data_IF_178168262994
#
_entry.id   IF_178168262994
#
_cell.length_a   1.000
_cell.length_b   1.000
_cell.length_c   1.000
_cell.angle_alpha   90.00
_cell.angle_beta   90.00
_cell.angle_gamma   90.00
#
_symmetry.space_group_name_H-M   'P 1'
#
loop_
_entity.id
_entity.type
_entity.pdbx_description
1 polymer ?
#
# COMPACT_ATOMS: atom_id res chain seq x y z
N UNK A 1 -0.40 39.83 15.52
CA UNK A 1 -1.15 38.11 16.13
C UNK A 1 -1.86 37.75 14.80
N UNK A 2 -2.22 38.26 13.88
CA UNK A 2 -2.51 37.19 12.70
C UNK A 2 -2.02 36.38 11.90
N UNK A 3 -0.52 36.61 11.73
CA UNK A 3 -0.10 35.35 10.55
C UNK A 3 0.20 34.14 11.35
N UNK A 4 0.11 33.76 12.37
CA UNK A 4 0.60 32.77 12.70
C UNK A 4 -0.85 31.35 13.12
N UNK A 5 -1.26 31.76 13.09
CA UNK A 5 -2.93 31.06 13.15
C UNK A 5 -3.11 30.76 11.32
N UNK A 6 -3.03 31.08 10.56
CA UNK A 6 -2.68 30.51 9.36
C UNK A 6 -2.34 29.45 8.89
N UNK A 7 -0.70 29.61 9.25
CA UNK A 7 0.40 28.58 9.11
C UNK A 7 0.37 27.06 9.84
N UNK A 8 -0.63 27.11 10.74
CA UNK A 8 -1.21 25.68 11.54
C UNK A 8 -2.36 25.28 10.77
N UNK A 9 -3.39 26.00 10.14
CA UNK A 9 -4.39 25.76 9.72
C UNK A 9 -4.25 24.42 7.94
N UNK A 10 -3.32 25.34 7.23
CA UNK A 10 -2.68 24.47 6.23
C UNK A 10 -1.54 23.13 6.38
N UNK A 11 -0.56 22.87 7.87
CA UNK A 11 -0.21 21.91 7.80
C UNK A 11 -1.06 20.60 8.77
N UNK A 12 -2.04 21.17 9.29
CA UNK A 12 -3.38 20.22 9.98
C UNK A 12 -3.74 19.73 8.56
N UNK A 13 -4.10 20.10 7.35
CA UNK A 13 -4.72 19.54 6.28
C UNK A 13 -4.08 18.67 5.64
N UNK A 14 -2.41 18.95 5.57
CA UNK A 14 -1.59 18.56 4.53
C UNK A 14 -0.74 17.52 5.45
N UNK A 15 -0.89 17.02 6.48
CA UNK A 15 -0.72 15.55 7.10
C UNK A 15 -2.06 14.44 7.49
N UNK A 16 -3.33 14.68 7.04
CA UNK A 16 -3.78 14.30 7.13
C UNK A 16 -4.92 13.57 6.23
N UNK A 17 -4.55 13.87 4.69
CA UNK A 17 -5.06 13.20 3.55
C UNK A 17 -4.18 12.50 2.62
N UNK A 18 -3.22 11.91 3.02
CA UNK A 18 -2.02 11.50 2.53
C UNK A 18 -2.18 9.61 2.47
N UNK A 19 -3.16 9.23 3.58
CA UNK A 19 -3.32 7.94 3.87
C UNK A 19 -4.37 6.90 2.83
N UNK A 20 -5.17 8.06 2.30
CA UNK A 20 -6.48 7.22 1.32
C UNK A 20 -6.14 7.62 0.26
N UNK A 21 -5.61 7.50 -0.83
CA UNK A 21 -6.00 7.70 -2.57
C UNK A 21 -7.05 6.91 -2.96
N UNK A 22 -7.89 7.53 -2.98
CA UNK A 22 -8.49 7.12 -4.47
C UNK A 22 -9.28 8.43 -4.56
N UNK A 23 -9.51 9.00 -6.16
CA UNK A 23 -10.33 10.09 -6.28
C UNK A 23 -11.57 9.07 -7.51
N UNK A 24 -12.69 9.72 -7.44
CA UNK A 24 -13.99 8.75 -7.97
C UNK A 24 -14.33 9.92 -8.63
N UNK A 25 -15.07 9.67 -10.24
CA UNK A 25 -15.89 10.51 -11.27
C UNK A 25 -16.62 9.18 -11.81
N UNK A 26 -17.96 9.39 -12.56
CA UNK A 26 -18.96 8.56 -12.95
C UNK A 26 -19.31 9.02 -14.37
N UNK A 27 -18.68 7.46 -15.28
CA UNK A 27 -19.68 7.81 -16.68
C UNK A 27 -20.16 6.68 -17.24
N UNK A 28 -20.77 6.12 -18.07
CA UNK A 28 -21.84 5.27 -18.95
C UNK A 28 -20.88 5.08 -20.40
N UNK A 29 -21.22 3.79 -20.30
CA UNK A 29 -21.06 2.55 -21.50
C UNK A 29 -21.60 3.17 -22.51
N UNK A 30 -20.49 2.62 -23.81
CA UNK A 30 -20.78 2.08 -25.25
C UNK A 30 -19.42 1.59 -26.00
N UNK A 31 -19.51 0.72 -26.44
CA UNK A 31 -18.62 -0.02 -27.40
C UNK A 31 -18.27 0.48 -29.00
N UNK A 32 -16.89 0.01 -29.28
CA UNK A 32 -16.60 -1.07 -30.00
C UNK A 32 -15.43 -0.97 -31.02
N UNK A 33 -14.45 -1.42 -31.29
CA UNK A 33 -13.21 -2.20 -32.02
C UNK A 33 -12.53 -1.42 -33.79
N UNK A 34 -11.93 -1.54 -34.39
CA UNK A 34 -10.75 -2.22 -34.63
C UNK A 34 -9.41 -1.86 -35.28
N UNK A 35 -8.00 -2.12 -34.54
CA UNK A 35 -7.28 -2.83 -35.77
C UNK A 35 -6.82 -1.65 -36.60
N UNK A 36 -5.31 -1.56 -37.42
CA UNK A 36 -4.02 -1.93 -36.75
C UNK A 36 -3.45 -1.70 -37.88
N UNK A 37 -2.12 -1.26 -37.74
CA UNK A 37 -1.02 -1.65 -38.83
C UNK A 37 -0.18 -1.00 -38.36
N UNK A 38 1.64 -1.42 -37.90
CA UNK A 38 2.59 -1.40 -37.91
C UNK A 38 2.84 -1.74 -39.54
N UNK A 39 4.66 -0.41 -39.22
CA UNK A 39 5.74 -0.62 -40.10
C UNK A 39 6.78 0.60 -39.82
N UNK A 40 7.64 -0.18 -40.27
CA UNK A 40 9.05 1.00 -39.81
C UNK A 40 10.00 0.77 -38.64
N UNK A 41 11.19 -0.29 -38.62
CA UNK A 41 11.95 -0.17 -37.56
C UNK A 41 12.74 1.25 -37.48
N UNK A 42 12.11 1.78 -36.58
CA UNK A 42 13.29 3.26 -36.33
C UNK A 42 14.18 2.61 -35.19
N UNK A 43 15.22 3.78 -34.92
CA UNK A 43 16.21 3.13 -33.75
C UNK A 43 15.40 3.46 -32.57
N UNK A 44 15.39 2.18 -31.56
CA UNK A 44 14.65 2.78 -30.21
C UNK A 44 14.74 3.47 -29.87
N UNK A 45 13.79 4.54 -29.60
CA UNK A 45 13.18 5.65 -29.61
C UNK A 45 13.90 5.27 -27.43
N UNK A 46 14.68 6.01 -27.20
CA UNK A 46 14.76 6.15 -25.74
C UNK A 46 13.24 5.91 -24.54
N UNK A 47 13.49 5.73 -23.61
CA UNK A 47 12.21 5.69 -22.65
C UNK A 47 12.66 7.40 -22.16
N UNK A 48 13.07 8.10 -21.97
CA UNK A 48 13.39 9.60 -21.86
C UNK A 48 12.99 10.34 -23.14
N UNK A 49 13.20 9.99 -24.20
CA UNK A 49 12.49 10.75 -25.82
C UNK A 49 11.05 10.29 -25.77
N UNK A 50 10.66 8.84 -25.48
CA UNK A 50 9.40 8.69 -25.57
C UNK A 50 8.16 9.72 -24.44
N UNK A 51 9.49 9.61 -23.14
CA UNK A 51 8.15 10.66 -21.96
C UNK A 51 8.52 12.06 -22.43
N UNK A 52 9.05 12.29 -23.10
CA UNK A 52 9.57 14.01 -23.25
C UNK A 52 8.08 13.44 -24.91
N UNK A 53 8.05 13.13 -25.36
CA UNK A 53 6.99 12.78 -27.35
C UNK A 53 5.37 12.56 -26.43
N UNK A 54 5.68 12.04 -24.96
CA UNK A 54 3.99 11.59 -24.48
C UNK A 54 3.48 12.98 -23.66
N UNK A 55 4.30 13.46 -23.05
CA UNK A 55 3.91 14.88 -22.72
C UNK A 55 3.95 16.00 -23.70
N UNK A 56 4.89 16.18 -24.43
CA UNK A 56 4.64 17.43 -25.57
C UNK A 56 2.87 16.72 -26.35
N UNK A 57 2.11 15.63 -26.64
CA UNK A 57 1.32 15.53 -27.16
C UNK A 57 0.49 15.88 -26.27
N UNK A 58 0.51 15.65 -24.63
CA UNK A 58 -0.20 15.97 -23.87
C UNK A 58 -0.92 17.57 -23.72
N UNK A 59 0.27 18.24 -24.08
CA UNK A 59 0.57 20.18 -23.99
C UNK A 59 -0.11 20.33 -25.27
N UNK A 60 -0.18 19.72 -26.26
CA UNK A 60 -0.54 19.98 -27.64
C UNK A 60 -2.17 19.96 -27.48
N UNK A 61 -2.80 19.00 -26.51
CA UNK A 61 -4.09 17.89 -26.78
C UNK A 61 -4.49 17.23 -27.86
N UNK A 62 -3.29 16.31 -28.04
CA UNK A 62 -3.22 15.05 -29.11
C UNK A 62 -3.04 14.20 -28.26
N UNK A 63 -4.29 13.96 -27.69
CA UNK A 63 -4.43 13.02 -27.10
C UNK A 63 -4.71 11.84 -27.26
N UNK A 64 -5.02 11.24 -28.97
CA UNK A 64 -5.01 9.98 -29.21
C UNK A 64 -3.69 9.58 -29.63
N UNK A 65 -1.93 10.41 -29.72
CA UNK A 65 -1.72 9.79 -29.93
C UNK A 65 -0.71 9.56 -29.16
N UNK A 66 -0.58 10.54 -27.85
CA UNK A 66 -0.26 10.03 -26.77
C UNK A 66 -0.82 8.49 -26.24
N UNK A 67 -2.03 8.23 -26.63
CA UNK A 67 -2.65 6.70 -26.05
C UNK A 67 -1.78 6.00 -26.84
N UNK A 68 -1.52 6.04 -28.23
CA UNK A 68 -0.82 5.20 -29.05
C UNK A 68 0.47 5.34 -28.03
N UNK A 69 1.42 5.67 -28.14
CA UNK A 69 2.39 5.29 -26.77
C UNK A 69 1.87 4.51 -25.71
N UNK A 70 0.95 4.02 -25.33
CA UNK A 70 1.10 3.35 -24.11
C UNK A 70 0.59 1.71 -24.58
N UNK A 71 0.47 0.85 -23.38
CA UNK A 71 0.79 -0.21 -23.51
C UNK A 71 -0.96 -0.71 -23.90
N UNK A 72 -1.28 -1.94 -24.44
CA UNK A 72 -2.56 -2.77 -24.44
C UNK A 72 -3.39 -2.64 -23.39
N UNK A 73 -2.44 -2.77 -22.08
CA UNK A 73 -3.40 -2.79 -20.88
C UNK A 73 -3.89 -1.70 -20.39
N UNK A 74 -3.10 -0.26 -20.64
CA UNK A 74 -3.21 0.86 -20.28
C UNK A 74 -4.63 1.07 -21.06
N UNK A 75 -4.51 1.10 -22.91
CA UNK A 75 -5.62 1.09 -23.73
C UNK A 75 -6.74 0.51 -23.51
N UNK A 76 -6.97 -0.66 -22.70
CA UNK A 76 -7.90 -1.58 -22.37
C UNK A 76 -8.90 -0.76 -21.40
N UNK A 77 -8.24 0.18 -20.79
CA UNK A 77 -9.01 0.76 -19.65
C UNK A 77 -9.11 2.38 -19.77
N UNK A 78 -8.54 2.65 -20.72
CA UNK A 78 -8.26 4.69 -20.82
C UNK A 78 -8.49 5.19 -22.27
N UNK A 79 -9.65 5.80 -22.16
CA UNK A 79 -9.57 6.56 -23.56
C UNK A 79 -8.55 7.59 -23.58
N UNK A 80 -8.56 8.27 -24.72
CA UNK A 80 -8.45 9.86 -25.07
C UNK A 80 -9.01 11.09 -23.86
N UNK A 81 -10.48 10.60 -23.80
CA UNK A 81 -10.41 11.68 -23.23
C UNK A 81 -10.60 11.32 -21.95
N UNK A 82 -10.54 10.23 -21.54
CA UNK A 82 -10.23 9.98 -20.24
C UNK A 82 -8.60 10.52 -19.71
N UNK A 83 -7.81 10.40 -20.74
CA UNK A 83 -6.53 10.77 -20.58
C UNK A 83 -6.24 12.14 -20.38
N UNK A 84 -7.45 12.98 -21.51
CA UNK A 84 -7.47 14.37 -20.68
C UNK A 84 -7.79 14.92 -19.58
N UNK A 85 -8.85 14.01 -19.12
CA UNK A 85 -9.40 14.53 -17.77
C UNK A 85 -8.18 14.36 -16.71
N UNK A 86 -7.68 13.08 -17.05
CA UNK A 86 -6.74 13.20 -16.20
C UNK A 86 -5.45 14.23 -16.17
N UNK A 87 -5.02 14.52 -16.97
CA UNK A 87 -3.80 15.66 -17.58
C UNK A 87 -4.73 16.90 -16.89
N UNK A 88 -5.81 17.32 -17.30
CA UNK A 88 -6.61 18.33 -16.57
C UNK A 88 -6.56 18.94 -14.99
N UNK A 89 -6.90 17.44 -14.59
CA UNK A 89 -7.13 17.60 -13.15
C UNK A 89 -6.04 17.25 -12.28
N UNK A 90 -4.87 16.63 -12.75
CA UNK A 90 -3.50 16.21 -11.99
C UNK A 90 -3.01 18.14 -12.80
N UNK A 91 -3.52 18.70 -12.96
CA UNK A 91 -3.02 20.27 -13.09
C UNK A 91 -1.82 20.69 -14.24
N UNK A 92 -1.88 19.11 -15.32
CA UNK A 92 -1.27 19.43 -16.68
C UNK A 92 -1.44 20.62 -17.73
N UNK A 93 -2.38 21.32 -17.55
CA UNK A 93 -2.98 22.16 -18.34
C UNK A 93 -2.09 23.10 -17.57
N UNK A 94 -1.31 23.41 -16.65
CA UNK A 94 -1.09 24.63 -15.54
C UNK A 94 0.58 24.81 -15.95
N UNK A 95 1.03 23.63 -16.60
CA UNK A 95 2.41 23.32 -16.94
C UNK A 95 2.97 24.45 -18.28
N UNK A 96 3.53 25.19 -17.74
CA UNK A 96 4.17 26.36 -18.87
C UNK A 96 5.45 25.84 -19.59
N UNK A 97 6.48 25.12 -18.84
CA UNK A 97 7.82 24.54 -19.61
C UNK A 97 7.78 23.11 -19.00
N UNK A 98 8.41 21.98 -19.68
CA UNK A 98 8.79 20.80 -19.07
C UNK A 98 10.07 21.06 -19.20
N UNK A 99 10.44 19.84 -17.94
CA UNK A 99 12.14 19.59 -17.74
C UNK A 99 12.96 18.78 -18.78
N UNK A 100 14.00 18.30 -17.96
CA UNK A 100 14.70 17.18 -18.76
C UNK A 100 14.19 15.93 -17.99
N UNK A 101 14.08 14.71 -18.41
CA UNK A 101 13.67 13.37 -18.18
C UNK A 101 14.56 12.19 -17.85
N UNK A 102 14.31 11.49 -16.69
CA UNK A 102 15.51 10.93 -15.51
C UNK A 102 14.74 9.59 -15.64
N UNK A 103 15.57 8.69 -15.65
CA UNK A 103 15.35 7.27 -15.75
C UNK A 103 15.40 7.26 -13.92
N UNK A 104 14.06 6.93 -13.28
CA UNK A 104 14.24 6.95 -11.36
C UNK A 104 14.46 5.84 -10.85
N UNK A 105 13.73 4.64 -11.76
CA UNK A 105 13.97 3.53 -11.12
C UNK A 105 13.50 2.30 -11.92
N UNK A 106 14.08 1.12 -11.94
CA UNK A 106 13.80 0.06 -12.62
C UNK A 106 13.45 -1.37 -11.73
N UNK A 107 11.98 -1.82 -12.15
CA UNK A 107 12.05 -2.90 -11.27
C UNK A 107 11.38 -4.18 -12.35
N UNK A 108 11.40 -5.59 -12.51
CA UNK A 108 11.01 -6.57 -13.04
C UNK A 108 9.43 -6.13 -13.51
N UNK A 109 8.75 -5.20 -13.38
CA UNK A 109 7.32 -5.01 -13.98
C UNK A 109 7.91 -4.06 -15.16
N UNK A 110 8.00 -2.67 -14.36
CA UNK A 110 8.46 -1.87 -14.85
C UNK A 110 9.83 -0.80 -14.53
N UNK A 111 10.09 0.48 -15.94
CA UNK A 111 10.81 1.26 -15.86
C UNK A 111 10.14 2.52 -15.55
N UNK A 112 10.69 3.22 -14.58
CA UNK A 112 10.03 4.63 -14.78
C UNK A 112 10.77 5.37 -14.64
N UNK A 113 10.44 6.56 -15.34
CA UNK A 113 11.11 8.26 -15.86
C UNK A 113 9.84 9.18 -15.51
N UNK A 114 11.16 9.87 -14.54
CA UNK A 114 10.12 11.19 -14.27
C UNK A 114 10.79 12.73 -14.94
N UNK A 115 9.80 12.81 -15.07
CA UNK A 115 10.06 14.48 -15.77
C UNK A 115 9.30 15.73 -14.95
N UNK A 116 10.00 17.06 -14.60
CA UNK A 116 9.55 18.06 -14.41
C UNK A 116 8.75 18.69 -14.69
N UNK A 117 7.37 19.03 -14.33
CA UNK A 117 6.68 20.18 -14.98
C UNK A 117 6.33 21.76 -14.32
N UNK A 118 7.19 22.80 -15.09
CA UNK A 118 6.86 24.26 -14.35
C UNK A 118 5.63 24.78 -14.39
N UNK A 119 5.31 25.09 -13.00
CA UNK A 119 4.00 25.66 -12.86
C UNK A 119 4.18 26.85 -12.17
N UNK A 120 3.31 27.86 -12.03
CA UNK A 120 3.29 28.80 -11.24
C UNK A 120 3.84 28.91 -9.83
N UNK A 121 5.19 29.40 -9.59
CA UNK A 121 5.42 29.49 -7.94
C UNK A 121 6.28 28.19 -7.34
N UNK A 122 6.31 27.06 -8.18
CA UNK A 122 6.56 25.59 -8.17
C UNK A 122 7.61 24.74 -9.12
N UNK A 123 7.47 23.81 -9.17
CA UNK A 123 7.81 22.51 -9.86
C UNK A 123 6.75 20.97 -9.73
N UNK A 124 6.11 20.51 -10.72
CA UNK A 124 5.27 19.15 -10.37
C UNK A 124 6.60 17.93 -10.78
N UNK A 125 6.61 17.34 -10.40
CA UNK A 125 7.41 15.82 -10.85
C UNK A 125 6.29 15.12 -11.56
N UNK A 126 6.05 14.78 -12.73
CA UNK A 126 5.76 13.78 -13.27
C UNK A 126 5.83 12.53 -13.94
N UNK A 127 5.28 11.30 -13.36
CA UNK A 127 6.08 10.11 -13.56
C UNK A 127 5.29 9.12 -14.82
N UNK A 128 6.12 8.45 -15.90
CA UNK A 128 5.27 7.36 -16.45
C UNK A 128 6.35 6.31 -16.02
N UNK A 129 5.42 5.00 -15.71
CA UNK A 129 6.33 4.12 -15.80
C UNK A 129 5.96 3.34 -17.35
N UNK A 130 6.78 2.54 -17.96
CA UNK A 130 6.93 1.48 -18.63
C UNK A 130 7.21 0.23 -18.76
N UNK A 131 6.38 -0.46 -19.24
CA UNK A 131 6.54 -1.82 -19.62
C UNK A 131 7.92 -2.10 -19.95
N UNK A 132 8.65 -3.49 -20.04
CA UNK A 132 9.64 -4.19 -20.62
C UNK A 132 10.19 -3.94 -22.09
N UNK A 133 8.73 -3.65 -22.69
CA UNK A 133 9.12 -3.05 -24.36
C UNK A 133 8.74 -2.11 -24.63
N UNK A 134 9.00 -1.18 -23.31
CA UNK A 134 9.62 0.72 -23.66
C UNK A 134 7.80 1.31 -23.86
N UNK A 135 6.49 0.59 -23.05
CA UNK A 135 4.71 1.02 -23.66
C UNK A 135 4.79 1.79 -22.73
N UNK A 136 4.03 3.10 -22.45
CA UNK A 136 3.92 3.74 -21.33
C UNK A 136 2.79 2.91 -20.28
N UNK A 137 2.49 2.10 -19.38
CA UNK A 137 1.88 1.51 -18.87
C UNK A 137 0.78 2.35 -17.42
N UNK A 138 1.46 3.47 -16.74
CA UNK A 138 1.05 3.74 -15.71
C UNK A 138 1.23 4.71 -15.72
N UNK A 139 0.32 6.36 -15.27
CA UNK A 139 0.96 7.65 -15.12
C UNK A 139 0.82 8.10 -13.98
N UNK A 140 1.34 9.14 -13.45
CA UNK A 140 1.38 9.98 -12.18
C UNK A 140 1.77 10.87 -12.13
N UNK A 141 1.54 12.32 -11.17
CA UNK A 141 1.89 13.15 -10.59
C UNK A 141 1.76 13.15 -9.19
N UNK A 142 3.34 13.30 -8.87
CA UNK A 142 4.05 13.19 -7.74
C UNK A 142 4.07 15.01 -7.06
N UNK A 143 2.67 15.27 -6.23
CA UNK A 143 2.42 16.61 -5.52
C UNK A 143 3.42 17.46 -4.91
N UNK A 144 4.12 16.55 -3.99
CA UNK A 144 5.38 16.76 -3.18
C UNK A 144 6.23 16.21 -3.15
N UNK A 145 7.89 16.90 -3.52
CA UNK A 145 8.82 16.38 -3.49
C UNK A 145 9.48 15.28 -1.86
N UNK A 146 9.63 13.84 -2.15
CA UNK A 146 9.82 12.99 -0.91
C UNK A 146 10.93 13.80 -0.01
N UNK A 147 10.52 13.94 1.06
CA UNK A 147 11.70 14.24 2.13
C UNK A 147 12.31 12.70 1.97
N UNK A 148 13.68 12.76 1.85
CA UNK A 148 14.37 11.45 1.95
C UNK A 148 15.01 11.44 3.33
N UNK A 149 14.52 10.42 4.03
CA UNK A 149 15.03 9.88 5.43
C UNK A 149 16.60 9.01 4.79
N UNK A 150 17.54 8.90 5.50
CA UNK A 150 18.23 7.99 5.75
C UNK A 150 18.05 6.90 6.87
N UNK A 151 17.81 5.59 6.47
CA UNK A 151 16.98 4.98 7.67
C UNK A 151 18.28 3.57 7.07
N UNK A 152 19.11 3.71 8.73
CA UNK A 152 20.42 2.88 8.74
C UNK A 152 19.57 1.77 8.86
N UNK A 153 20.06 0.31 8.51
CA UNK A 153 20.07 -0.85 8.52
C UNK A 153 19.92 -1.65 10.25
N UNK A 154 19.17 -2.00 10.67
CA UNK A 154 18.86 -2.70 11.88
C UNK A 154 20.41 -3.59 12.83
N UNK A 155 20.86 -3.25 13.77
CA UNK A 155 21.39 -3.62 14.30
C UNK A 155 22.07 -5.54 14.60
N UNK A 156 20.80 -6.39 14.24
CA UNK A 156 20.17 -7.67 14.03
C UNK A 156 20.60 -7.93 12.24
N UNK A 157 20.85 -7.18 11.28
CA UNK A 157 20.82 -7.70 10.26
C UNK A 157 22.19 -7.67 9.78
N UNK A 158 22.14 -9.33 9.17
CA UNK A 158 23.34 -10.25 8.95
C UNK A 158 23.03 -10.34 7.38
N UNK A 159 23.48 -9.60 6.65
CA UNK A 159 23.29 -9.76 5.11
C UNK A 159 24.20 -10.86 4.39
N UNK A 160 25.32 -11.68 5.25
CA UNK A 160 25.95 -12.61 4.71
C UNK A 160 25.03 -13.73 4.89
N UNK A 161 23.95 -13.98 5.83
CA UNK A 161 23.26 -15.02 5.98
C UNK A 161 22.13 -15.27 5.46
N UNK A 162 21.79 -14.31 4.05
CA UNK A 162 20.78 -14.54 3.34
C UNK A 162 21.09 -14.15 2.25
N UNK A 163 20.24 -14.76 1.11
CA UNK A 163 20.13 -13.56 -0.14
C UNK A 163 18.78 -13.24 -1.19
N UNK A 164 19.02 -12.31 -1.68
CA UNK A 164 17.33 -11.62 -2.13
C UNK A 164 17.41 -11.71 -2.71
N UNK A 165 16.41 -12.21 -3.74
CA UNK A 165 15.97 -12.71 -5.68
C UNK A 165 14.71 -11.73 -5.71
N UNK A 166 14.75 -11.01 -6.71
CA UNK A 166 14.32 -10.43 -7.50
C UNK A 166 12.89 -11.28 -8.05
N UNK A 167 11.95 -11.07 -7.85
CA UNK A 167 10.13 -12.16 -8.64
C UNK A 167 9.39 -11.02 -8.65
N UNK A 168 8.78 -11.62 -9.87
CA UNK A 168 6.97 -11.22 -10.03
C UNK A 168 6.22 -11.86 -9.06
N UNK A 169 4.96 -11.65 -8.20
CA UNK A 169 4.10 -12.08 -7.83
C UNK A 169 2.65 -11.53 -8.68
N UNK A 170 1.50 -12.04 -8.37
CA UNK A 170 0.04 -11.09 -8.96
C UNK A 170 -0.23 -12.17 -10.14
N UNK A 171 -1.04 -11.33 -11.08
CA UNK A 171 -1.42 -11.74 -12.30
C UNK A 171 -1.18 -11.22 -13.79
N UNK A 172 -1.20 -11.54 -14.70
CA UNK A 172 -0.60 -10.93 -15.75
C UNK A 172 -1.22 -9.35 -16.80
N UNK A 173 -2.10 -9.07 -15.65
CA UNK A 173 -2.88 -7.94 -15.66
C UNK A 173 -2.02 -6.73 -14.76
N UNK A 174 -1.99 -7.29 -12.91
CA UNK A 174 -1.25 -6.25 -12.30
C UNK A 174 -0.33 -7.27 -12.02
N UNK A 175 0.92 -7.33 -12.50
CA UNK A 175 1.84 -8.16 -12.23
C UNK A 175 3.08 -7.19 -10.81
N UNK A 176 3.55 -7.56 -10.09
CA UNK A 176 3.60 -6.74 -8.59
C UNK A 176 5.45 -7.37 -8.64
N UNK A 177 6.50 -6.14 -8.65
CA UNK A 177 7.43 -6.78 -8.61
C UNK A 177 7.44 -7.02 -7.36
N UNK A 178 8.65 -7.74 -6.30
CA UNK A 178 8.94 -8.53 -5.22
C UNK A 178 9.73 -9.06 -5.00
N UNK A 179 10.48 -9.02 -3.03
CA UNK A 179 11.94 -10.12 -3.14
C UNK A 179 11.69 -10.83 -2.46
N UNK A 180 12.37 -11.96 -2.87
CA UNK A 180 12.21 -13.03 -1.33
C UNK A 180 13.28 -12.74 -1.29
N UNK A 181 13.64 -12.57 0.53
CA UNK A 181 14.73 -12.77 0.90
C UNK A 181 14.76 -14.52 1.39
N UNK A 182 15.78 -14.88 1.16
CA UNK A 182 15.76 -16.40 1.59
C UNK A 182 16.90 -16.53 2.24
N UNK A 183 17.59 -17.06 3.46
CA UNK A 183 18.06 -17.76 4.25
C UNK A 183 18.72 -18.64 3.97
N UNK A 184 20.30 -18.66 4.27
CA UNK A 184 21.39 -19.83 3.80
C UNK A 184 21.00 -20.71 4.52
N UNK A 185 20.66 -22.08 3.52
CA UNK A 185 20.33 -23.55 3.95
C UNK A 185 21.14 -24.43 3.71
N UNK A 186 20.58 -26.08 4.00
CA UNK A 186 21.58 -26.56 3.67
C UNK A 186 21.10 -26.72 2.14
N UNK A 187 21.78 -27.73 1.15
CA UNK A 187 21.34 -28.28 -0.25
C UNK A 187 20.25 -28.85 0.25
N UNK A 188 18.88 -28.88 -0.50
CA UNK A 188 17.97 -29.88 -0.21
C UNK A 188 17.10 -29.35 0.79
N UNK A 189 17.69 -28.82 1.71
CA UNK A 189 16.75 -28.43 2.80
C UNK A 189 15.45 -27.09 2.49
N UNK A 190 14.57 -27.07 3.17
CA UNK A 190 13.41 -26.45 2.81
C UNK A 190 13.27 -24.88 4.12
N UNK A 191 12.92 -24.06 4.02
CA UNK A 191 12.86 -23.41 4.82
C UNK A 191 11.18 -22.88 5.23
N UNK A 192 10.57 -22.29 6.38
CA UNK A 192 9.49 -21.24 6.44
C UNK A 192 9.45 -20.17 5.95
N UNK A 193 8.48 -19.38 5.26
CA UNK A 193 8.37 -18.04 4.56
C UNK A 193 7.25 -17.70 5.67
N UNK A 194 7.80 -16.13 6.36
CA UNK A 194 6.73 -15.39 6.35
C UNK A 194 6.67 -14.16 4.95
N UNK A 195 5.27 -14.26 4.75
CA UNK A 195 4.86 -13.08 3.61
C UNK A 195 4.57 -11.82 3.65
N UNK A 196 4.62 -10.66 3.49
CA UNK A 196 4.68 -9.20 4.22
C UNK A 196 3.51 -8.65 3.69
N UNK A 197 2.45 -8.18 3.91
CA UNK A 197 0.97 -7.43 3.60
C UNK A 197 1.08 -6.04 4.13
N UNK A 198 0.64 -4.94 3.54
CA UNK A 198 0.91 -3.66 4.09
C UNK A 198 -0.18 -2.88 4.78
N UNK A 199 -0.18 -2.03 5.15
CA UNK A 199 -1.10 -1.10 5.85
C UNK A 199 -2.11 -0.07 4.49
N UNK A 200 -2.53 0.94 4.84
CA UNK A 200 -3.50 1.50 4.32
C UNK A 200 -2.59 2.77 3.05
N UNK A 201 -3.22 2.90 1.96
CA UNK A 201 -2.32 3.40 1.12
C UNK A 201 -1.26 2.91 -0.10
N UNK A 202 -0.55 3.76 -0.58
CA UNK A 202 0.35 2.91 -1.25
C UNK A 202 1.74 3.10 -1.23
N UNK A 203 1.88 1.91 -1.04
CA UNK A 203 3.95 1.36 -0.41
C UNK A 203 4.14 0.46 -1.26
N UNK A 204 5.86 0.89 -1.32
CA UNK A 204 6.52 0.19 -1.12
C UNK A 204 6.85 -1.40 -0.65
N UNK A 205 7.34 -1.89 -1.33
CA UNK A 205 8.09 -3.68 -0.23
C UNK A 205 9.00 -3.14 0.75
N UNK A 206 9.21 -2.01 1.32
CA UNK A 206 9.91 -2.13 2.69
C UNK A 206 8.46 -1.01 3.19
N UNK A 207 7.43 -0.85 3.04
CA UNK A 207 6.65 -0.17 3.37
C UNK A 207 7.00 1.01 4.50
N UNK A 208 7.82 1.71 3.12
CA UNK A 208 8.58 3.09 3.35
C UNK A 208 7.63 3.60 4.39
N UNK A 209 7.41 4.68 5.49
CA UNK A 209 7.13 5.48 5.78
C UNK A 209 7.80 6.51 6.44
N UNK A 210 8.16 7.56 6.20
CA UNK A 210 9.23 8.57 6.75
C UNK A 210 10.28 8.35 7.01
N UNK A 211 10.49 8.07 8.35
CA UNK A 211 11.92 7.54 8.86
C UNK A 211 12.11 6.11 9.42
N UNK A 212 10.86 5.29 8.50
CA UNK A 212 10.63 3.97 8.85
C UNK A 212 10.40 2.90 7.73
N UNK A 213 11.25 1.76 8.08
CA UNK A 213 11.05 0.91 6.75
C UNK A 213 11.21 -0.59 7.36
N UNK A 214 9.50 -0.80 8.23
CA UNK A 214 9.11 -1.86 9.07
C UNK A 214 9.26 -3.13 8.50
N UNK A 215 8.56 -3.33 7.08
CA UNK A 215 9.19 -4.51 5.90
C UNK A 215 10.44 -4.80 5.87
N UNK A 216 11.73 -4.22 5.19
CA UNK A 216 13.00 -4.08 5.69
C UNK A 216 13.66 -5.47 6.62
N UNK A 217 13.02 -3.78 7.94
CA UNK A 217 13.42 -4.69 8.99
C UNK A 217 13.05 -5.72 9.77
N UNK A 218 11.84 -6.24 8.84
CA UNK A 218 11.54 -7.56 9.32
C UNK A 218 12.14 -8.82 8.72
N UNK A 219 12.12 -8.20 7.34
CA UNK A 219 13.34 -9.35 6.46
C UNK A 219 14.64 -9.49 6.84
N UNK A 220 14.98 -8.33 7.05
CA UNK A 220 16.66 -8.86 7.53
C UNK A 220 16.62 -9.26 8.65
N UNK A 221 15.81 -9.06 9.67
CA UNK A 221 15.66 -9.84 10.87
C UNK A 221 15.27 -11.27 10.85
N UNK A 222 14.10 -11.50 10.27
CA UNK A 222 13.51 -13.14 9.84
C UNK A 222 14.70 -13.88 9.45
N UNK A 223 14.99 -12.99 8.27
CA UNK A 223 16.08 -13.93 7.07
C UNK A 223 17.20 -14.20 8.28
N UNK A 224 17.95 -13.04 8.93
CA UNK A 224 19.12 -13.31 9.45
C UNK A 224 19.09 -14.70 10.36
N UNK A 225 17.76 -15.06 10.78
CA UNK A 225 16.90 -16.17 11.97
C UNK A 225 16.67 -17.42 11.20
N UNK A 226 17.10 -17.45 10.07
CA UNK A 226 16.48 -18.92 9.37
C UNK A 226 15.12 -18.86 8.57
N UNK A 227 14.40 -18.23 8.43
CA UNK A 227 12.77 -17.25 8.56
C UNK A 227 12.99 -17.05 6.86
N UNK A 228 12.74 -17.08 5.76
CA UNK A 228 12.50 -16.38 4.81
C UNK A 228 11.70 -15.44 4.71
N UNK A 229 11.45 -14.49 3.91
CA UNK A 229 10.64 -13.42 3.93
C UNK A 229 10.21 -13.31 2.52
N UNK A 230 9.21 -12.87 1.91
CA UNK A 230 8.74 -12.26 0.86
C UNK A 230 7.96 -10.56 0.97
N UNK A 231 8.65 -9.81 0.25
CA UNK A 231 7.63 -8.81 0.56
C UNK A 231 7.71 -8.32 -1.36
N UNK A 232 6.67 -7.22 -1.40
CA UNK A 232 6.04 -6.99 -2.56
C UNK A 232 6.08 -5.43 -3.11
N UNK A 233 5.58 -4.44 -4.00
CA UNK A 233 4.99 -3.08 -3.83
C UNK A 233 3.54 -3.45 -4.11
N UNK A 234 2.98 -2.57 -3.50
CA UNK A 234 1.52 -2.69 -3.05
C UNK A 234 1.42 -2.43 -4.44
N UNK A 235 -0.08 -2.73 -5.00
CA UNK A 235 -0.80 -3.16 -6.34
C UNK A 235 -0.93 -1.16 -6.57
N UNK A 236 -1.50 -0.45 -5.69
CA UNK A 236 -2.09 0.57 -5.36
C UNK A 236 -0.86 1.84 -5.60
N UNK A 237 0.26 1.30 -5.54
CA UNK A 237 1.68 2.06 -5.73
C UNK A 237 1.99 1.34 -7.19
N UNK A 238 2.00 0.38 -7.67
CA UNK A 238 2.36 -0.31 -8.93
C UNK A 238 2.06 0.22 -9.88
N UNK A 239 0.39 0.41 -9.95
CA UNK A 239 -0.64 -0.14 -10.59
C UNK A 239 -1.58 1.02 -10.65
N UNK A 240 -1.33 2.50 -9.56
CA UNK A 240 -2.55 3.22 -9.13
C UNK A 240 -3.62 4.13 -9.82
N UNK A 241 -3.24 4.43 -11.39
CA UNK A 241 -4.13 5.20 -12.35
C UNK A 241 -4.81 3.71 -12.52
N UNK A 242 -3.77 2.95 -13.14
CA UNK A 242 -5.10 1.57 -13.64
C UNK A 242 -5.98 1.16 -12.99
N UNK A 243 -5.65 0.94 -11.79
CA UNK A 243 -7.05 0.35 -10.54
C UNK A 243 -7.65 1.47 -10.77
N UNK A 244 -7.72 3.60 -10.60
CA UNK A 244 -9.02 3.97 -10.46
C UNK A 244 -10.47 3.90 -11.34
N UNK A 245 -9.53 2.97 -12.46
CA UNK A 245 -10.70 2.88 -13.43
C UNK A 245 -11.54 1.35 -13.44
N UNK A 246 -11.96 1.36 -11.97
CA UNK A 246 -12.36 0.30 -11.27
C UNK A 246 -12.78 0.18 -9.80
N UNK A 247 -13.87 -0.30 -9.48
CA UNK A 247 -14.19 -0.30 -7.90
C UNK A 247 -13.30 -0.47 -6.88
N UNK A 248 -12.70 0.60 -6.17
CA UNK A 248 -11.94 0.11 -5.17
C UNK A 248 -13.01 -0.54 -4.22
N UNK A 249 -11.94 -1.84 -4.00
CA UNK A 249 -12.10 -2.53 -2.61
C UNK A 249 -11.57 -2.97 -1.47
N UNK A 250 -12.10 -3.53 -0.30
CA UNK A 250 -10.49 -4.72 0.69
C UNK A 250 -9.71 -5.52 -0.36
N UNK A 251 -11.04 -6.44 -0.86
CA UNK A 251 -10.44 -7.58 -1.49
C UNK A 251 -9.48 -6.70 -2.29
N UNK A 252 -9.79 -6.23 -3.55
CA UNK A 252 -8.64 -5.28 -4.37
C UNK A 252 -7.33 -5.03 -4.09
N UNK A 253 -7.85 -4.00 -3.00
CA UNK A 253 -6.84 -3.54 -2.39
C UNK A 253 -5.51 -4.10 -1.61
N UNK A 254 -6.22 -5.18 -0.76
CA UNK A 254 -5.36 -6.11 -0.21
C UNK A 254 -5.35 -7.57 0.15
N UNK A 255 -6.64 -8.02 0.18
CA UNK A 255 -6.60 -9.39 0.03
C UNK A 255 -6.38 -10.52 -1.23
N UNK A 256 -6.80 -9.61 -2.38
CA UNK A 256 -6.30 -10.60 -3.23
C UNK A 256 -4.84 -10.20 -3.94
N UNK A 257 -3.79 -9.51 -3.28
CA UNK A 257 -2.49 -9.34 -3.35
C UNK A 257 -1.77 -10.53 -2.50
N UNK A 258 -2.28 -10.58 -1.02
CA UNK A 258 -1.70 -10.97 0.15
C UNK A 258 -2.17 -12.48 -0.19
N UNK A 259 -2.95 -13.02 -0.78
CA UNK A 259 -3.30 -14.72 -1.54
C UNK A 259 -2.45 -14.79 -2.71
N UNK A 260 -2.21 -14.36 -3.81
CA UNK A 260 -1.46 -14.36 -4.56
C UNK A 260 0.09 -14.31 -3.95
N UNK A 261 0.50 -13.27 -3.56
CA UNK A 261 2.00 -13.50 -2.58
C UNK A 261 1.62 -15.19 -1.77
N UNK A 262 0.80 -15.16 -1.29
CA UNK A 262 1.36 -16.51 -0.45
C UNK A 262 1.05 -17.60 -1.19
N UNK A 263 0.57 -17.52 -2.59
CA UNK A 263 0.69 -18.56 -3.34
C UNK A 263 2.13 -18.89 -3.90
N UNK A 264 2.45 -16.99 -4.74
CA UNK A 264 3.70 -17.81 -5.08
C UNK A 264 4.73 -17.72 -4.23
N UNK A 265 4.89 -17.70 -3.08
CA UNK A 265 5.97 -17.95 -1.98
C UNK A 265 6.01 -19.73 -1.94
N UNK A 266 4.65 -20.11 -2.05
CA UNK A 266 5.16 -21.89 -1.78
C UNK A 266 4.99 -22.41 -2.78
N UNK A 267 5.13 -21.58 -4.35
CA UNK A 267 6.01 -22.66 -5.34
C UNK A 267 7.21 -21.76 -5.43
N UNK A 268 8.33 -21.19 -4.46
CA UNK A 268 9.70 -20.90 -5.13
C UNK A 268 10.54 -21.52 -4.63
N UNK A 269 11.61 -22.21 -4.81
CA UNK A 269 12.78 -23.28 -4.87
C UNK A 269 13.15 -23.01 -3.40
N UNK A 270 13.54 -23.91 -2.33
CA UNK A 270 13.98 -23.11 -1.44
C UNK A 270 12.92 -23.23 -0.04
N UNK A 271 11.68 -23.12 -0.46
CA UNK A 271 10.62 -22.61 0.24
C UNK A 271 9.66 -24.14 0.99
N UNK A 272 9.46 -23.90 1.96
CA UNK A 272 8.47 -25.10 2.51
C UNK A 272 6.93 -24.53 2.21
N UNK A 273 6.12 -25.47 1.63
CA UNK A 273 5.05 -25.13 1.30
C UNK A 273 4.23 -25.24 2.14
N UNK A 274 4.42 -26.53 2.99
CA UNK A 274 3.92 -26.47 4.25
C UNK A 274 3.57 -25.19 5.50
N UNK A 275 4.59 -24.83 5.65
CA UNK A 275 5.10 -23.33 6.22
C UNK A 275 5.15 -21.72 5.50
N UNK A 276 4.02 -21.96 5.13
CA UNK A 276 4.17 -20.21 4.71
C UNK A 276 2.81 -19.29 5.93
N UNK A 277 3.74 -18.55 6.07
CA UNK A 277 2.78 -17.94 7.12
C UNK A 277 2.69 -16.14 6.43
N UNK A 278 1.76 -15.23 7.00
CA UNK A 278 1.52 -14.26 6.64
C UNK A 278 1.90 -13.23 7.89
N UNK A 279 2.39 -12.29 7.35
CA UNK A 279 2.07 -11.07 8.52
C UNK A 279 1.35 -9.83 7.81
N UNK A 280 0.46 -8.97 8.43
CA UNK A 280 -0.02 -7.75 8.07
C UNK A 280 0.34 -6.80 9.10
N UNK A 281 0.53 -5.75 8.17
CA UNK A 281 0.47 -4.14 9.06
C UNK A 281 -1.11 -3.44 9.28
N UNK A 282 -1.23 -2.88 10.21
CA UNK A 282 -2.20 -1.88 10.62
C UNK A 282 -3.46 -2.31 9.50
N UNK A 283 -3.90 -1.66 8.39
CA UNK A 283 -5.13 -2.31 7.87
C UNK A 283 -4.70 -3.98 7.24
N UNK A 284 -3.87 -3.86 6.78
CA UNK A 284 -3.42 -5.49 6.29
C UNK A 284 -3.94 -6.37 7.71
N UNK A 285 -3.29 -5.87 8.78
CA UNK A 285 -3.62 -6.69 9.98
C UNK A 285 -4.50 -6.76 10.33
N UNK A 286 -5.66 -5.71 9.99
CA UNK A 286 -6.95 -6.18 10.29
C UNK A 286 -7.49 -6.87 9.11
N UNK A 287 -7.63 -6.76 8.06
CA UNK A 287 -7.68 -7.91 6.76
C UNK A 287 -7.48 -9.23 6.99
N UNK A 288 -6.63 -9.46 7.89
CA UNK A 288 -6.27 -11.23 7.96
C UNK A 288 -7.58 -12.14 8.24
N UNK A 289 -8.93 -11.70 8.98
CA UNK A 289 -9.63 -12.98 8.58
C UNK A 289 -10.29 -12.94 7.45
N UNK A 290 -10.60 -11.97 6.76
CA UNK A 290 -10.62 -12.29 5.48
C UNK A 290 -10.10 -12.65 4.52
N UNK A 291 -8.23 -12.34 4.77
CA UNK A 291 -7.60 -13.06 3.53
C UNK A 291 -8.00 -14.51 4.07
N UNK A 292 -7.66 -14.90 5.14
CA UNK A 292 -8.07 -16.55 5.32
C UNK A 292 -9.45 -17.21 4.81
N UNK A 293 -10.49 -16.50 5.24
CA UNK A 293 -11.81 -16.73 4.95
C UNK A 293 -12.07 -16.72 3.06
N UNK A 294 -10.69 -16.35 2.44
CA UNK A 294 -11.04 -16.80 0.68
C UNK A 294 -9.30 -17.23 0.23
N UNK A 295 -8.16 -17.30 1.02
CA UNK A 295 -7.42 -18.36 1.17
C UNK A 295 -7.67 -19.78 0.28
N UNK A 296 -6.79 -20.56 -0.24
CA UNK A 296 -7.18 -21.87 -0.10
C UNK A 296 -6.97 -22.58 1.27
N UNK A 297 -7.56 -23.98 1.44
CA UNK A 297 -7.54 -24.30 2.71
C UNK A 297 -6.04 -24.98 2.66
N UNK A 298 -5.49 -24.66 3.91
CA UNK A 298 -4.55 -25.05 3.82
C UNK A 298 -2.89 -24.21 3.80
N UNK A 299 -3.69 -23.11 2.75
CA UNK A 299 -2.57 -22.40 2.22
C UNK A 299 -1.54 -21.69 3.52
N UNK A 300 -2.17 -21.16 4.46
CA UNK A 300 -1.64 -20.18 5.23
C UNK A 300 -1.30 -21.19 6.68
N UNK A 301 -0.42 -21.36 7.38
CA UNK A 301 -0.05 -21.87 8.51
C UNK A 301 -0.19 -21.57 9.61
N UNK A 302 -0.04 -20.04 9.73
CA UNK A 302 -0.34 -19.03 11.05
C UNK A 302 -0.29 -17.49 10.41
N UNK A 303 -0.90 -16.95 10.95
CA UNK A 303 -0.69 -15.49 10.94
C UNK A 303 -0.62 -14.15 11.90
N UNK A 304 0.50 -13.46 11.40
CA UNK A 304 0.50 -12.60 12.41
C UNK A 304 0.17 -11.25 12.23
N UNK A 305 -0.51 -10.54 12.79
CA UNK A 305 -1.14 -9.36 13.29
C UNK A 305 -0.35 -7.94 13.85
N UNK A 306 0.05 -7.23 12.88
CA UNK A 306 0.98 -5.90 13.71
C UNK A 306 -0.11 -4.67 13.48
N UNK A 307 -0.45 -4.47 15.08
CA UNK A 307 -1.47 -3.21 15.19
C UNK A 307 -2.60 -3.26 14.43
N UNK A 308 -3.41 -4.32 14.72
CA UNK A 308 -4.87 -4.89 13.63
C UNK A 308 -5.84 -3.83 14.38
N UNK A 309 -6.29 -3.01 13.53
CA UNK A 309 -7.74 -2.04 13.62
C UNK A 309 -8.78 -3.39 13.54
N UNK A 310 -9.34 -3.36 14.71
CA UNK A 310 -10.61 -4.19 15.15
C UNK A 310 -11.95 -3.31 14.75
N UNK A 311 -12.50 -2.16 14.73
CA UNK A 311 -13.20 -1.31 14.70
C UNK A 311 -13.68 -0.96 12.99
N UNK A 312 -14.65 -0.84 13.04
CA UNK A 312 -15.21 0.04 11.49
C UNK A 312 -14.30 1.31 11.01
N UNK A 313 -13.80 1.06 10.18
CA UNK A 313 -12.67 2.40 9.72
C UNK A 313 -13.28 4.00 9.62
N UNK A 314 -14.52 4.18 9.85
CA UNK A 314 -15.16 5.05 9.95
C UNK A 314 -14.54 5.81 11.71
N UNK A 315 -15.37 4.81 12.75
CA UNK A 315 -14.73 4.86 13.65
C UNK A 315 -12.85 5.29 13.97
N UNK A 316 -11.87 4.32 14.01
CA UNK A 316 -10.67 4.98 13.82
C UNK A 316 -10.34 5.95 13.09
N UNK A 317 -10.84 6.36 11.72
CA UNK A 317 -10.51 7.76 11.23
C UNK A 317 -10.96 8.62 12.25
N UNK A 318 -12.16 8.55 12.40
CA UNK A 318 -12.40 9.98 13.70
C UNK A 318 -11.60 9.79 15.13
N UNK A 319 -11.44 8.71 15.27
CA UNK A 319 -10.29 9.06 16.85
C UNK A 319 -8.92 9.72 16.22
N UNK A 320 -8.30 9.03 15.11
CA UNK A 320 -7.01 9.78 14.83
C UNK A 320 -6.88 11.02 14.62
N UNK A 321 -7.76 11.18 13.42
CA UNK A 321 -8.53 12.93 13.57
C UNK A 321 -8.38 13.88 14.43
N UNK A 322 -9.48 13.22 15.73
CA UNK A 322 -9.63 14.08 17.12
C UNK A 322 -8.27 14.38 17.99
N UNK A 323 -7.37 12.96 17.58
CA UNK A 323 -6.33 13.09 18.59
C UNK A 323 -5.22 13.91 17.76
N UNK A 324 -5.09 13.85 16.07
CA UNK A 324 -4.74 15.35 15.70
C UNK A 324 -4.78 16.65 16.02
N UNK A 325 -5.91 16.87 16.40
CA UNK A 325 -6.41 17.94 17.05
C UNK A 325 -7.24 18.39 15.65
N UNK A 326 -7.54 17.89 14.56
CA UNK A 326 -8.43 18.25 13.47
C UNK A 326 -10.11 19.14 14.55
N UNK A 327 -9.96 20.21 13.17
CA UNK A 327 -10.89 21.25 14.13
C UNK A 327 -12.16 20.55 13.97
N UNK A 328 -13.38 21.15 14.86
CA UNK A 328 -14.19 20.96 14.71
C UNK A 328 -15.07 20.78 13.53
N UNK A 329 -15.59 21.42 13.23
CA UNK A 329 -16.19 21.76 11.68
C UNK A 329 -15.38 20.27 10.78
N UNK A 330 -14.30 20.11 10.69
CA UNK A 330 -13.51 19.31 10.14
C UNK A 330 -14.34 18.07 10.30
N UNK A 331 -14.42 17.68 11.64
CA UNK A 331 -14.47 15.92 12.15
C UNK A 331 -16.61 16.43 12.17
N UNK A 332 -17.05 17.43 12.10
CA UNK A 332 -18.70 16.97 11.89
C UNK A 332 -18.84 17.16 10.35
N UNK A 333 -17.97 17.41 9.61
CA UNK A 333 -18.39 17.39 8.05
C UNK A 333 -17.89 16.00 7.69
N UNK A 334 -16.49 15.30 8.40
CA UNK A 334 -16.21 14.10 7.97
C UNK A 334 -17.57 13.00 8.96
N UNK A 335 -18.02 13.12 9.54
CA UNK A 335 -19.48 12.55 10.77
C UNK A 335 -20.70 12.62 9.78
N UNK A 336 -20.70 13.55 8.74
CA UNK A 336 -21.91 13.74 7.52
C UNK A 336 -21.65 12.66 6.82
N UNK A 337 -20.49 12.88 6.20
CA UNK A 337 -20.02 11.52 5.43
C UNK A 337 -19.98 10.86 5.52
N UNK A 338 -19.79 9.70 6.63
CA UNK A 338 -19.68 9.06 7.44
C UNK A 338 -21.45 8.23 7.34
N UNK A 339 -21.91 9.29 7.83
CA UNK A 339 -23.35 8.83 8.19
C UNK A 339 -24.30 8.83 6.38
N UNK A 340 -24.09 9.48 5.39
CA UNK A 340 -24.42 8.52 4.17
C UNK A 340 -23.97 7.14 4.24
N UNK A 341 -22.77 6.76 4.35
CA UNK A 341 -21.90 5.17 4.03
C UNK A 341 -22.57 4.34 5.06
N UNK A 342 -23.31 4.47 6.17
CA UNK A 342 -23.32 4.16 7.28
C UNK A 342 -25.55 3.72 7.07
N UNK A 343 -25.53 4.55 6.88
CA UNK A 343 -27.25 4.29 5.86
C UNK A 343 -27.36 2.83 5.17
N UNK A 344 -28.34 1.95 5.99
CA UNK A 344 -28.63 0.53 5.21
C UNK A 344 -28.23 0.62 3.78
N UNK A 345 -29.46 2.26 3.12
CA UNK A 345 -29.92 2.08 1.72
C UNK A 345 -28.53 2.64 0.62
N UNK A 346 -27.51 3.33 1.08
CA UNK A 346 -26.38 3.18 0.50
C UNK A 346 -26.12 2.85 -0.77
N UNK A 347 -26.28 3.25 -1.61
CA UNK A 347 -25.57 2.44 -2.92
C UNK A 347 -23.83 2.51 -3.37
N UNK A 348 -23.25 2.21 -3.36
CA UNK A 348 -21.71 2.63 -3.63
C UNK A 348 -21.88 3.19 -5.86
N UNK A 349 -22.43 2.30 -6.46
CA UNK A 349 -22.93 2.95 -7.94
C UNK A 349 -23.57 4.56 -7.81
N UNK A 350 -24.64 4.34 -6.71
CA UNK A 350 -25.15 5.67 -7.45
C UNK A 350 -24.79 6.30 -5.88
N UNK A 351 -23.93 7.08 -4.91
CA UNK A 351 -23.64 7.51 -4.16
C UNK A 351 -24.65 9.36 -3.85
N UNK A 352 -24.89 9.37 -2.74
CA UNK A 352 -26.00 10.46 -3.17
C UNK A 352 -25.14 11.47 -3.31
N UNK A 353 -25.83 12.92 -3.85
CA UNK A 353 -24.76 14.38 -4.61
C UNK A 353 -24.11 15.03 -3.71
N UNK A 354 -24.37 14.78 -2.28
CA UNK A 354 -23.69 15.06 -1.26
C UNK A 354 -22.33 14.60 -0.53
N UNK A 355 -22.28 13.55 -1.19
CA UNK A 355 -20.77 12.54 -0.79
C UNK A 355 -20.01 12.78 -1.32
N UNK A 356 -18.89 13.12 -1.29
CA UNK A 356 -17.41 13.19 -1.52
C UNK A 356 -16.21 12.86 -0.78
N UNK A 357 -16.38 11.75 -0.59
CA UNK A 357 -15.10 11.17 0.79
C UNK A 357 -14.96 9.96 0.45
N UNK A 358 -13.86 9.78 -0.31
CA UNK A 358 -13.06 9.06 -0.28
C UNK A 358 -13.56 8.39 -1.85
N UNK A 359 -13.54 7.25 -2.07
CA UNK A 359 -14.26 6.15 -2.87
C UNK A 359 -15.38 5.69 -2.25
N UNK A 360 -16.16 5.58 -2.93
CA UNK A 360 -17.61 5.11 -2.78
C UNK A 360 -17.59 3.70 -2.31
N UNK A 361 -17.18 2.72 -3.26
CA UNK A 361 -17.05 1.74 -3.39
C UNK A 361 -16.10 1.00 -1.63
N UNK A 362 -14.98 1.66 -2.12
CA UNK A 362 -13.75 1.43 -0.63
C UNK A 362 -14.67 1.53 0.40
N UNK A 363 -15.54 3.10 0.90
CA UNK A 363 -15.70 3.38 2.22
C UNK A 363 -16.88 2.79 2.51
N UNK A 364 -17.46 1.74 1.43
CA UNK A 364 -19.01 1.07 1.92
C UNK A 364 -18.17 -0.01 2.11
N UNK A 365 -17.18 -1.00 1.51
CA UNK A 365 -16.80 -2.41 2.18
C UNK A 365 -16.16 -2.32 3.65
N UNK A 366 -15.19 -1.16 3.65
CA UNK A 366 -14.59 -0.72 4.91
C UNK A 366 -15.25 -0.55 5.63
N UNK A 367 -16.64 -0.05 5.85
CA UNK A 367 -17.30 0.67 7.02
C UNK A 367 -17.90 -1.00 7.56
N UNK A 368 -18.41 -1.44 6.46
CA UNK A 368 -19.09 -3.52 7.00
C UNK A 368 -18.34 -4.49 7.37
N UNK A 369 -17.11 -4.34 7.22
CA UNK A 369 -15.76 -4.88 7.42
C UNK A 369 -15.88 -4.83 9.08
N UNK A 370 -15.71 -6.49 9.86
CA UNK A 370 -16.06 -6.92 11.26
C UNK A 370 -14.70 -7.87 11.54
N UNK A 371 -13.24 -7.18 11.41
CA UNK A 371 -12.18 -8.28 11.65
C UNK A 371 -12.37 -9.14 13.06
N UNK A 372 -12.93 -8.95 13.75
CA UNK A 372 -12.52 -9.57 14.84
C UNK A 372 -13.93 -10.60 15.07
N UNK A 373 -15.12 -10.28 14.72
CA UNK A 373 -16.26 -11.58 14.15
C UNK A 373 -15.54 -12.32 13.65
N UNK A 374 -15.23 -11.61 12.01
CA UNK A 374 -14.50 -12.70 11.23
C UNK A 374 -13.59 -14.12 11.50
N UNK A 375 -12.66 -13.70 12.77
CA UNK A 375 -11.57 -14.48 13.45
C UNK A 375 -12.19 -15.48 14.23
N UNK A 376 -13.27 -14.82 14.77
CA UNK A 376 -13.75 -16.14 15.66
C UNK A 376 -13.92 -17.03 14.75
N UNK A 377 -14.16 -17.52 13.25
CA UNK A 377 -14.77 -18.60 12.77
C UNK A 377 -13.20 -19.34 12.62
N UNK A 378 -12.31 -18.61 12.66
CA UNK A 378 -10.83 -19.28 11.63
C UNK A 378 -10.14 -19.84 12.96
N UNK A 379 -9.38 -21.25 12.15
CA UNK A 379 -8.43 -22.16 12.98
C UNK A 379 -7.18 -22.27 12.85
N UNK A 380 -6.66 -21.35 12.10
CA UNK A 380 -5.25 -20.81 11.77
C UNK A 380 -4.94 -20.21 13.13
N UNK A 381 -3.47 -20.64 13.57
CA UNK A 381 -2.58 -20.08 14.58
C UNK A 381 -2.68 -18.66 14.37
N UNK A 382 -3.37 -17.75 15.05
CA UNK A 382 -2.84 -16.27 15.34
C UNK A 382 -1.63 -15.92 16.49
N UNK A 383 -1.01 -14.90 16.17
CA UNK A 383 -0.22 -14.07 16.96
C UNK A 383 -0.51 -12.54 16.51
N UNK A 384 -0.95 -11.71 17.85
CA UNK A 384 -1.34 -10.17 17.64
C UNK A 384 -0.78 -9.46 18.81
N UNK A 385 0.05 -8.23 17.68
CA UNK A 385 1.29 -7.94 18.32
C UNK A 385 0.68 -6.04 18.11
N UNK A 386 0.82 -5.86 19.36
CA UNK A 386 0.30 -4.04 19.48
C UNK A 386 1.39 -3.33 20.41
N UNK A 387 2.07 -2.25 19.46
CA UNK A 387 2.44 -1.05 20.08
C UNK A 387 1.45 -0.48 21.52
N UNK A 388 2.04 -0.10 22.62
CA UNK A 388 0.94 0.79 23.63
C UNK A 388 0.70 2.02 23.43
N UNK A 389 1.99 2.86 22.51
CA UNK A 389 2.06 4.22 22.22
C UNK A 389 1.07 4.33 21.06
N UNK A 390 0.92 3.15 20.48
CA UNK A 390 0.00 3.55 19.08
C UNK A 390 -0.91 4.58 19.31
N UNK A 391 -1.03 5.65 18.59
CA UNK A 391 -2.50 6.56 18.75
C UNK A 391 -3.28 5.89 17.64
N UNK A 392 -3.06 5.20 16.65
CA UNK A 392 -3.69 4.74 15.06
C UNK A 392 -4.79 3.69 15.16
N UNK A 393 -4.46 2.75 16.03
CA UNK A 393 -4.55 1.59 16.49
C UNK A 393 -4.57 1.33 18.30
N UNK A 394 -5.36 1.82 18.92
CA UNK A 394 -4.82 1.92 20.40
C UNK A 394 -4.87 1.02 21.19
N UNK A 395 -4.62 0.54 21.87
CA UNK A 395 -4.53 -0.84 22.79
C UNK A 395 -5.90 -0.73 23.85
N UNK A 396 -6.63 0.01 24.00
CA UNK A 396 -7.86 0.51 24.42
C UNK A 396 -9.10 -0.11 23.22
N UNK A 397 -8.93 0.45 22.45
CA UNK A 397 -10.10 0.68 21.49
C UNK A 397 -10.16 -0.31 20.69
N UNK A 398 -8.50 -0.93 20.27
CA UNK A 398 -8.35 -2.56 18.94
C UNK A 398 -7.93 -3.29 19.88
N UNK A 399 -6.74 -3.37 20.64
CA UNK A 399 -5.99 -4.76 20.92
C UNK A 399 -6.69 -5.22 21.77
N UNK A 400 -7.72 -4.53 22.51
CA UNK A 400 -8.35 -5.31 23.86
C UNK A 400 -9.33 -5.64 23.39
N UNK A 401 -10.18 -5.45 22.24
CA UNK A 401 -11.27 -5.94 21.12
C UNK A 401 -10.60 -7.39 20.86
N UNK A 402 -9.77 -7.55 20.53
CA UNK A 402 -9.52 -8.71 19.84
C UNK A 402 -8.68 -9.93 20.83
N UNK A 403 -8.71 -9.39 22.31
CA UNK A 403 -8.29 -10.53 23.27
C UNK A 403 -9.72 -10.71 23.72
N UNK A 404 -10.31 -9.88 23.90
CA UNK A 404 -11.69 -10.22 24.02
C UNK A 404 -12.46 -10.83 23.48
N UNK A 405 -12.48 -10.62 21.90
CA UNK A 405 -13.57 -11.62 21.08
C UNK A 405 -13.00 -12.81 20.50
N UNK A 406 -11.58 -12.93 21.23
CA UNK A 406 -10.71 -14.11 20.72
C UNK A 406 -10.58 -15.11 22.29
N UNK A 407 -10.93 -14.47 23.16
CA UNK A 407 -10.96 -15.17 24.06
C UNK A 407 -10.77 -17.04 24.58
N UNK A 408 -11.58 -17.37 23.67
CA UNK A 408 -12.21 -18.38 23.34
C UNK A 408 -11.46 -19.67 22.96
N UNK A 409 -10.39 -19.04 21.85
CA UNK A 409 -9.61 -19.05 21.16
C UNK A 409 -8.00 -19.48 21.71
N UNK A 410 -7.77 -20.84 21.80
CA UNK A 410 -6.44 -21.50 22.54
C UNK A 410 -5.21 -21.43 21.93
N UNK A 411 -5.72 -21.05 20.38
CA UNK A 411 -4.34 -20.93 19.78
C UNK A 411 -4.18 -19.77 19.20
N UNK A 412 -4.19 -18.49 19.87
CA UNK A 412 -3.99 -16.80 19.81
C UNK A 412 -2.96 -16.45 20.55
N UNK A 413 -2.06 -15.69 20.36
CA UNK A 413 -1.12 -15.10 21.37
C UNK A 413 -1.49 -13.78 21.43
N UNK A 414 -0.81 -12.70 22.44
CA UNK A 414 -1.23 -11.73 22.46
C UNK A 414 0.12 -11.17 23.15
N UNK A 415 0.71 -9.97 22.28
CA UNK A 415 1.58 -9.60 22.50
C UNK A 415 1.76 -7.82 23.02
N UNK A 416 1.78 -7.25 24.09
CA UNK A 416 1.86 -6.11 23.92
C UNK A 416 3.04 -5.24 24.22
N UNK A 417 3.75 -4.17 23.54
CA UNK A 417 5.14 -3.85 23.74
C UNK A 417 4.86 -1.97 24.19
N UNK A 418 5.23 -1.80 25.28
CA UNK A 418 4.85 -0.90 26.28
C UNK A 418 5.72 0.54 25.51
N UNK A 419 6.61 0.78 25.12
CA UNK A 419 7.77 1.73 24.08
C UNK A 419 7.17 2.30 22.69
N UNK A 420 6.40 0.79 21.88
CA UNK A 420 6.42 1.18 20.56
C UNK A 420 5.31 1.80 19.94
N UNK A 421 5.09 2.51 19.36
CA UNK A 421 4.24 3.50 18.25
C UNK A 421 3.99 2.87 17.33
N UNK A 422 2.62 3.19 16.52
CA UNK A 422 2.15 2.30 15.14
C UNK A 422 2.94 1.87 14.53
N UNK A 423 4.72 1.95 14.06
CA UNK A 423 5.67 0.98 13.32
C UNK A 423 6.39 0.74 13.90
N UNK A 424 6.28 0.08 14.62
CA UNK A 424 6.70 -0.64 16.08
C UNK A 424 8.42 0.02 16.35
N UNK A 425 8.29 1.43 16.39
CA UNK A 425 9.82 1.63 16.66
C UNK A 425 9.18 2.60 18.43
N UNK A 426 10.58 2.67 19.39
CA UNK A 426 10.51 3.02 20.32
C UNK A 426 10.28 4.40 20.60
N UNK A 427 9.72 4.92 21.35
CA UNK A 427 10.02 6.38 22.06
C UNK A 427 9.03 5.77 23.60
N UNK A 428 8.89 7.74 23.86
CA UNK A 428 8.38 7.67 25.49
C UNK A 428 6.96 8.27 25.24
N UNK A 429 6.66 8.68 26.55
CA UNK A 429 5.48 9.26 26.90
C UNK A 429 4.53 7.93 26.23
N UNK A 430 2.74 8.54 26.98
CA UNK A 430 1.97 7.58 26.81
C UNK A 430 1.41 7.26 25.29
N UNK A 431 0.81 8.01 24.37
CA UNK A 431 0.69 8.18 23.40
C UNK A 431 1.57 8.63 21.71
N UNK A 432 1.83 8.03 21.15
CA UNK A 432 2.95 8.51 20.22
C UNK A 432 2.30 9.99 19.44
N UNK A 433 3.43 10.76 19.14
CA UNK A 433 3.32 11.55 17.85
C UNK A 433 3.65 11.57 16.54
N UNK A 434 3.08 12.07 15.40
CA UNK A 434 3.71 11.82 13.89
C UNK A 434 5.22 12.36 13.63
N UNK A 435 5.26 12.97 14.28
CA UNK A 435 6.39 13.76 14.49
C UNK A 435 7.55 12.38 14.77
N UNK A 436 7.26 11.72 15.55
CA UNK A 436 8.05 10.66 15.85
C UNK A 436 8.26 9.77 14.67
N UNK A 437 7.66 9.35 13.34
CA UNK A 437 7.65 8.72 12.46
C UNK A 437 9.06 9.24 11.91
N UNK A 438 9.24 10.84 11.94
CA UNK A 438 10.34 11.71 10.82
C UNK A 438 11.46 10.98 11.68
N UNK A 439 11.28 10.59 12.26
CA UNK A 439 12.87 10.19 13.06
C UNK A 439 13.06 8.48 12.63
N UNK A 440 14.67 8.83 11.69
CA UNK A 440 14.71 7.29 11.40
C UNK A 440 15.24 6.39 12.63
N UNK A 441 14.64 5.25 12.35
CA UNK A 441 14.53 4.39 13.64
C UNK A 441 13.94 2.78 12.92
N UNK A 442 14.27 1.64 13.52
CA UNK A 442 13.84 0.52 13.05
C UNK A 442 13.11 -0.31 14.27
N UNK A 443 12.73 -1.66 13.71
CA UNK A 443 12.25 -2.61 14.64
C UNK A 443 13.03 -3.26 15.37
N UNK A 444 12.60 -2.99 17.14
CA UNK A 444 13.61 -3.56 17.75
C UNK A 444 13.89 -4.75 17.82
N UNK A 445 15.19 -5.58 17.98
CA UNK A 445 15.12 -6.94 18.06
C UNK A 445 14.75 -7.73 18.77
N UNK A 446 14.03 -7.17 19.88
CA UNK A 446 12.83 -8.32 20.70
C UNK A 446 11.79 -8.38 20.05
N UNK A 447 11.20 -7.48 19.26
CA UNK A 447 10.00 -7.86 18.21
C UNK A 447 10.35 -8.83 17.15
N UNK A 448 11.78 -9.29 16.95
CA UNK A 448 11.87 -10.15 15.56
C UNK A 448 11.96 -11.66 16.76
N UNK A 449 12.89 -11.46 17.25
CA UNK A 449 12.99 -12.55 18.49
C UNK A 449 11.35 -13.23 18.61
N UNK A 450 10.60 -12.43 19.41
CA UNK A 450 9.12 -12.83 19.40
C UNK A 450 8.28 -13.53 18.28
N UNK A 451 8.66 -12.95 17.06
CA UNK A 451 8.13 -13.21 15.92
C UNK A 451 8.92 -14.75 15.46
N UNK A 452 9.90 -15.15 15.40
CA UNK A 452 10.88 -15.96 15.51
C UNK A 452 10.42 -17.31 16.33
N UNK A 453 10.20 -16.86 17.37
CA UNK A 453 10.07 -18.15 18.11
C UNK A 453 8.52 -18.56 17.85
N UNK A 454 7.61 -17.63 17.56
CA UNK A 454 6.45 -18.02 17.85
C UNK A 454 6.07 -18.51 16.27
N UNK A 455 6.33 -18.39 14.72
CA UNK A 455 6.85 -19.77 13.90
C UNK A 455 6.85 -20.45 13.69
N UNK A 456 8.96 -20.80 14.74
CA UNK A 456 9.52 -21.89 15.00
C UNK A 456 8.64 -23.00 15.93
N UNK A 457 7.54 -22.17 16.54
CA UNK A 457 6.65 -23.21 17.20
C UNK A 457 5.58 -23.65 16.54
N UNK A 458 5.35 -22.99 15.56
CA UNK A 458 3.95 -22.94 14.97
C UNK A 458 3.89 -23.92 13.62
N UNK A 459 5.25 -23.83 13.08
CA UNK A 459 5.56 -24.93 11.84
C UNK A 459 5.29 -25.98 12.58
N UNK A 460 5.31 -26.71 11.19
CA UNK A 460 4.74 -28.31 10.91
C UNK A 460 5.55 -28.68 11.31
#
# INVERSE_FOLDING_TARGET
MSKKKSIQKSALSFTLLFSLGISSFPITTIHADTQGAQNAEKKPVSLTERTSLFFDYLQQGKYAEALQLTSAAFQSKFTANILQSWWIQSGGSRITRMGTPEVKERNLVHQTVEISGAIEGTTIPLLLKFTPGGKVDEVRVRTTPDKSYTIPHPSYDQPHSYQEREIVIGNATYPLPATLTVPKHKPGEKVPVVVLFHGSGPHDRDSTFMGTKIFRDLAAGLSSSGIAVLRYEKHSLEHGFKMSAEPATLDRDTTDDAIYAAKSAAQQEGIDPDNIFILGHSQGAGTMPRILSKAPSLLVRGSILMAPPARPFTDILLDQYQYLGAPKEFIDELKKQFAYIEDPTFDPDHPPAGYYYLSPHFMYDVTRWRPVEEAKSRKEPLLILQGARDYQVTVKDEFTRWQEGLSSRSNVQFKEYPKLNHFFTEGDGELSHPSEYEVPSNVPAYVIKDIVAWVNATKK
#
